data_IF_010200241818
#
_entry.id   IF_010200241818
#
_cell.length_a   1.000
_cell.length_b   1.000
_cell.length_c   1.000
_cell.angle_alpha   90.00
_cell.angle_beta   90.00
_cell.angle_gamma   90.00
#
_symmetry.space_group_name_H-M   'P 1'
#
loop_
_entity.id
_entity.type
_entity.pdbx_description
1 polymer ?
#
# COMPACT_ATOMS: atom_id res chain seq x y z
N UNK A 1 -27.97 16.56 -20.94
CA UNK A 1 -27.38 16.77 -20.34
C UNK A 1 -26.37 16.23 -18.67
N UNK A 2 -26.06 15.30 -18.73
CA UNK A 2 -25.39 15.05 -17.99
C UNK A 2 -24.45 15.80 -17.10
N UNK A 3 -24.81 16.38 -15.97
CA UNK A 3 -24.07 17.07 -14.91
C UNK A 3 -22.76 16.59 -15.10
N UNK A 4 -22.19 17.31 -15.32
CA UNK A 4 -20.35 17.32 -14.85
C UNK A 4 -20.15 16.77 -13.12
N UNK A 5 -20.08 15.51 -12.73
CA UNK A 5 -19.90 15.31 -10.80
C UNK A 5 -19.17 16.41 -10.04
N UNK A 6 -20.23 16.79 -8.97
CA UNK A 6 -19.68 17.88 -8.77
C UNK A 6 -18.39 17.21 -7.99
N UNK A 7 -17.10 17.74 -8.63
CA UNK A 7 -15.37 18.08 -7.72
C UNK A 7 -15.55 18.66 -6.48
N UNK A 8 -15.65 17.18 -5.33
CA UNK A 8 -15.80 17.86 -3.58
C UNK A 8 -13.80 17.54 -3.18
N UNK A 9 -13.24 19.33 -2.75
CA UNK A 9 -11.86 19.01 -2.60
C UNK A 9 -11.47 18.15 -1.22
N UNK A 10 -12.93 17.77 -0.10
CA UNK A 10 -12.05 17.13 0.63
C UNK A 10 -11.93 15.69 0.51
N UNK A 11 -12.37 14.86 -0.68
CA UNK A 11 -12.70 13.67 -1.03
C UNK A 11 -11.04 13.46 -1.62
N UNK A 12 -10.09 14.43 -2.30
CA UNK A 12 -9.02 14.25 -2.71
C UNK A 12 -7.94 13.88 -1.75
N UNK A 13 -6.81 13.03 -2.15
CA UNK A 13 -5.57 12.81 -1.20
C UNK A 13 -4.99 14.28 -1.39
N UNK A 14 -5.02 15.01 -2.11
CA UNK A 14 -4.17 16.13 -1.93
C UNK A 14 -4.61 17.33 -0.81
N UNK A 15 -5.74 17.01 -0.38
CA UNK A 15 -6.15 17.58 0.64
C UNK A 15 -5.53 18.34 1.68
N UNK A 16 -4.19 17.59 2.42
CA UNK A 16 -3.28 17.81 3.25
C UNK A 16 -2.13 18.39 2.59
N UNK A 17 -1.68 18.34 1.23
CA UNK A 17 -0.53 18.26 0.63
C UNK A 17 -0.27 19.71 -0.42
N UNK A 18 -1.62 20.10 -0.74
CA UNK A 18 -1.57 21.49 -1.65
C UNK A 18 -1.88 22.28 -0.42
N UNK A 19 -1.36 23.52 -1.12
CA UNK A 19 -1.35 25.05 -0.71
C UNK A 19 -2.76 25.59 -0.30
N UNK A 20 -3.25 25.99 0.11
CA UNK A 20 -4.51 26.96 0.82
C UNK A 20 -4.04 28.05 -0.09
N UNK A 21 -5.32 28.38 -1.39
CA UNK A 21 -5.43 28.82 -2.63
C UNK A 21 -5.20 28.25 -4.01
N UNK A 22 -4.98 27.43 -3.85
CA UNK A 22 -4.63 26.65 -5.35
C UNK A 22 -5.68 26.81 -6.40
N UNK A 23 -5.59 27.25 -7.25
CA UNK A 23 -6.30 27.49 -8.47
C UNK A 23 -7.72 26.28 -8.56
N UNK A 24 -9.19 26.10 -7.79
CA UNK A 24 -9.87 25.62 -8.29
C UNK A 24 -9.30 24.29 -9.50
N UNK A 25 -9.57 25.26 -11.02
CA UNK A 25 -9.57 24.40 -12.04
C UNK A 25 -8.17 23.55 -11.84
N UNK A 26 -6.71 23.93 -11.34
CA UNK A 26 -5.58 23.47 -11.29
C UNK A 26 -5.65 22.28 -10.50
N UNK A 27 -6.07 22.50 -8.87
CA UNK A 27 -6.98 21.46 -8.43
C UNK A 27 -7.66 20.36 -8.82
N UNK A 28 -8.50 20.66 -9.54
CA UNK A 28 -9.00 19.97 -10.05
C UNK A 28 -8.64 18.66 -11.72
N UNK A 29 -7.45 19.67 -11.74
CA UNK A 29 -6.60 18.41 -13.00
C UNK A 29 -5.71 17.79 -12.21
N UNK A 30 -5.34 17.99 -11.08
CA UNK A 30 -4.23 17.32 -10.21
C UNK A 30 -5.10 16.11 -9.50
N UNK A 31 -6.55 16.25 -8.99
CA UNK A 31 -7.31 15.67 -8.40
C UNK A 31 -7.87 14.00 -9.80
N UNK A 32 -8.10 14.76 -11.22
CA UNK A 32 -8.74 13.85 -12.18
C UNK A 32 -7.19 12.78 -12.40
N UNK A 33 -6.05 13.00 -12.11
CA UNK A 33 -4.72 12.53 -12.81
C UNK A 33 -4.37 11.36 -11.64
N UNK A 34 -5.04 11.53 -10.43
CA UNK A 34 -5.05 10.81 -9.39
C UNK A 34 -6.06 9.58 -9.09
N UNK A 35 -7.30 10.15 -9.13
CA UNK A 35 -8.51 9.64 -8.94
C UNK A 35 -9.42 9.27 -10.25
N UNK A 36 -8.97 9.82 -11.55
CA UNK A 36 -9.85 9.63 -12.39
C UNK A 36 -10.71 10.78 -12.85
N UNK A 37 -11.48 11.23 -13.79
CA UNK A 37 -12.77 11.83 -14.02
C UNK A 37 -13.74 11.13 -13.91
N UNK A 38 -13.70 9.84 -13.13
CA UNK A 38 -15.39 9.39 -13.02
C UNK A 38 -15.01 9.49 -11.24
N UNK A 39 -13.59 9.55 -10.72
CA UNK A 39 -13.48 9.58 -9.12
C UNK A 39 -12.88 7.94 -8.69
N UNK A 40 -12.80 7.19 -9.90
CA UNK A 40 -12.76 5.30 -9.94
C UNK A 40 -11.34 4.96 -10.45
N UNK A 41 -10.75 6.19 -11.49
CA UNK A 41 -9.82 5.64 -12.24
C UNK A 41 -8.09 6.38 -11.62
N UNK A 42 -7.65 6.72 -12.72
CA UNK A 42 -5.97 7.52 -12.77
C UNK A 42 -4.71 6.34 -11.94
N UNK A 43 -4.25 7.21 -10.90
CA UNK A 43 -2.84 7.01 -10.36
C UNK A 43 -3.06 5.66 -9.58
N UNK A 44 -4.49 5.81 -8.41
CA UNK A 44 -4.89 5.42 -7.52
C UNK A 44 -5.31 4.05 -8.14
N UNK A 45 -6.31 3.63 -8.79
CA UNK A 45 -6.33 2.37 -9.60
C UNK A 45 -5.10 1.78 -9.91
N UNK A 46 -4.60 2.16 -11.19
CA UNK A 46 -3.55 1.60 -11.37
C UNK A 46 -1.86 1.16 -10.44
N UNK A 47 -2.28 1.85 -9.47
CA UNK A 47 -1.89 1.33 -8.42
C UNK A 47 -2.67 -0.03 -7.52
N UNK A 48 -3.50 -0.07 -8.08
CA UNK A 48 -4.56 -1.63 -7.39
C UNK A 48 -4.98 -1.19 -6.03
N UNK A 49 -5.03 0.04 -5.97
CA UNK A 49 -5.63 0.60 -4.08
C UNK A 49 -7.24 -0.25 -4.52
N UNK A 50 -7.41 -0.79 -3.37
CA UNK A 50 -9.15 -0.90 -3.27
C UNK A 50 -9.66 0.55 -3.57
N UNK A 51 -11.33 0.64 -4.07
CA UNK A 51 -12.29 1.96 -4.28
C UNK A 51 -12.06 2.47 -2.64
N UNK A 52 -12.34 1.95 -1.89
CA UNK A 52 -12.86 2.15 -0.61
C UNK A 52 -11.99 2.61 -0.05
N UNK A 53 -11.11 2.80 -0.49
CA UNK A 53 -9.50 3.30 0.32
C UNK A 53 -8.85 4.33 0.15
N UNK A 54 -9.57 4.74 -1.45
CA UNK A 54 -8.76 5.42 -2.41
C UNK A 54 -8.44 6.69 -1.68
N UNK A 55 -9.50 7.37 -1.24
CA UNK A 55 -10.12 8.78 -0.67
C UNK A 55 -8.89 9.12 1.08
N UNK A 56 -8.42 7.95 1.33
CA UNK A 56 -7.61 7.98 2.80
C UNK A 56 -6.28 8.88 3.16
N UNK A 57 -6.52 9.73 3.33
CA UNK A 57 -5.14 9.94 3.98
C UNK A 57 -4.66 9.68 5.45
N UNK A 58 -3.34 9.77 5.76
CA UNK A 58 -2.78 8.87 7.18
C UNK A 58 -3.33 10.05 8.14
N UNK A 59 -3.63 11.68 7.93
CA UNK A 59 -4.15 12.35 8.51
C UNK A 59 -5.93 12.20 9.41
N UNK A 60 -6.48 11.26 8.22
CA UNK A 60 -7.81 11.38 8.21
C UNK A 60 -8.27 10.03 8.44
N UNK A 61 -6.93 8.93 8.52
CA UNK A 61 -7.45 7.55 9.11
C UNK A 61 -8.16 7.28 10.18
N UNK A 62 -9.09 6.36 10.37
CA UNK A 62 -10.30 6.85 11.59
C UNK A 62 -9.56 5.98 12.41
N UNK A 63 -8.87 4.66 11.74
CA UNK A 63 -8.66 3.68 13.35
C UNK A 63 -7.50 4.99 14.42
N UNK A 64 -6.71 5.99 13.16
CA UNK A 64 -5.96 6.20 14.13
C UNK A 64 -5.72 7.21 15.83
N UNK A 65 -7.41 7.57 15.63
CA UNK A 65 -7.75 7.57 16.59
C UNK A 65 -7.99 7.35 18.12
N UNK A 66 -8.07 6.23 17.77
CA UNK A 66 -7.57 5.40 19.01
C UNK A 66 -6.49 4.53 19.13
N UNK A 67 -5.60 4.59 18.34
CA UNK A 67 -4.05 3.86 17.99
C UNK A 67 -2.67 5.09 18.04
N UNK A 68 -2.99 5.50 19.38
CA UNK A 68 -1.54 6.72 19.51
C UNK A 68 -0.83 6.56 18.65
N UNK A 69 -0.01 4.99 18.88
CA UNK A 69 1.68 4.46 18.48
C UNK A 69 1.21 4.70 17.02
N UNK A 70 0.50 4.22 16.57
CA UNK A 70 0.04 3.76 15.02
C UNK A 70 0.53 5.13 14.45
N UNK A 71 -0.79 6.19 14.74
CA UNK A 71 -0.66 7.44 14.57
C UNK A 71 0.53 8.27 14.89
N UNK A 72 1.37 8.47 16.04
CA UNK A 72 2.62 8.88 15.81
C UNK A 72 3.54 8.15 14.73
N UNK A 73 3.26 7.15 14.51
CA UNK A 73 4.42 5.91 13.43
C UNK A 73 4.32 6.53 12.00
N UNK A 74 3.00 6.62 11.81
CA UNK A 74 2.37 7.48 10.52
C UNK A 74 2.68 8.59 10.11
N UNK A 75 2.76 9.39 11.10
CA UNK A 75 3.32 10.88 11.14
C UNK A 75 4.63 10.57 10.79
N UNK A 76 5.67 10.15 11.20
CA UNK A 76 7.00 9.86 11.08
C UNK A 76 7.49 9.69 9.60
N UNK A 77 6.16 8.49 9.27
CA UNK A 77 6.46 7.91 8.20
C UNK A 77 6.10 9.19 7.09
N UNK A 78 4.85 9.26 7.04
CA UNK A 78 4.49 11.10 6.14
C UNK A 78 6.06 12.00 6.49
N UNK A 79 6.60 12.05 7.31
CA UNK A 79 7.96 13.14 7.12
C UNK A 79 8.95 12.55 6.26
N UNK A 80 9.07 11.18 6.63
CA UNK A 80 10.31 10.19 5.60
C UNK A 80 9.89 10.35 4.45
N UNK A 81 8.70 10.64 3.79
CA UNK A 81 7.99 10.44 2.56
C UNK A 81 8.81 11.80 1.92
N UNK A 82 8.39 12.92 2.42
CA UNK A 82 8.64 14.28 1.92
C UNK A 82 9.87 14.23 1.95
N UNK A 83 10.83 13.70 2.96
CA UNK A 83 12.39 14.22 3.06
C UNK A 83 12.80 13.06 1.46
N UNK A 84 12.38 11.92 1.29
CA UNK A 84 12.61 10.64 0.34
C UNK A 84 12.30 11.89 -1.21
N UNK A 85 11.27 12.74 -1.51
CA UNK A 85 11.41 13.24 -2.78
C UNK A 85 12.19 14.44 -2.72
N UNK A 86 12.01 14.86 -1.64
CA UNK A 86 13.34 16.27 -1.24
C UNK A 86 14.57 16.31 -1.47
N UNK A 87 15.57 15.34 -0.70
CA UNK A 87 16.62 15.10 -0.17
C UNK A 87 17.23 13.59 -0.62
N UNK A 88 16.26 12.68 -1.10
CA UNK A 88 17.02 11.42 -1.34
C UNK A 88 17.09 10.22 -0.36
N UNK A 89 15.85 10.60 0.78
CA UNK A 89 16.32 9.93 1.91
C UNK A 89 15.57 8.38 1.86
N UNK A 90 16.78 7.53 2.01
CA UNK A 90 16.42 6.00 1.91
C UNK A 90 15.10 5.41 3.04
N UNK A 91 14.29 5.24 2.18
CA UNK A 91 13.03 4.59 3.26
C UNK A 91 12.90 3.85 3.87
N UNK A 92 12.74 2.99 4.58
CA UNK A 92 12.09 1.81 5.38
C UNK A 92 10.81 1.04 5.24
N UNK A 93 11.14 -0.15 5.28
CA UNK A 93 9.76 -0.90 5.49
C UNK A 93 8.74 -0.82 6.74
N UNK A 94 7.71 -0.99 6.70
CA UNK A 94 6.55 -0.87 7.78
C UNK A 94 6.28 -2.17 7.82
N UNK A 95 6.07 -2.77 9.38
CA UNK A 95 5.42 -4.45 9.57
C UNK A 95 4.05 -3.75 10.60
N UNK A 96 2.80 -3.85 9.78
CA UNK A 96 1.56 -3.43 10.89
C UNK A 96 0.93 -4.49 10.85
N UNK A 97 1.08 -4.93 12.49
CA UNK A 97 0.28 -6.04 12.89
C UNK A 97 -0.46 -5.68 14.01
N UNK A 98 -1.36 -7.01 14.00
CA UNK A 98 -2.58 -6.74 15.58
C UNK A 98 -2.52 -8.56 15.09
N UNK A 99 -3.24 -9.04 16.97
CA UNK A 99 -4.03 -10.15 17.19
C UNK A 99 -5.06 -10.00 16.70
N UNK A 100 -5.39 -9.23 16.39
CA UNK A 100 -7.31 -9.19 16.41
C UNK A 100 -7.25 -8.57 14.93
N UNK A 101 -8.46 -9.05 13.79
CA UNK A 101 -8.90 -8.14 12.46
C UNK A 101 -8.98 -7.19 13.20
N UNK A 102 -9.88 -6.42 12.19
CA UNK A 102 -10.30 -5.06 11.86
C UNK A 102 -9.89 -4.15 12.95
N UNK A 103 -8.14 -3.88 13.08
CA UNK A 103 -8.10 -2.99 14.16
C UNK A 103 -7.51 -1.68 13.41
N UNK A 104 -7.63 -1.86 11.70
CA UNK A 104 -7.16 -0.96 11.07
C UNK A 104 -6.13 -0.86 10.26
N UNK A 105 -5.35 -1.73 10.18
CA UNK A 105 -3.99 -1.93 9.69
C UNK A 105 -3.96 -1.70 7.79
N UNK A 106 -5.03 -2.26 7.31
CA UNK A 106 -5.15 -2.01 5.52
C UNK A 106 -5.93 -0.85 5.64
N UNK A 107 -6.44 -0.30 6.41
CA UNK A 107 -6.88 1.46 6.23
C UNK A 107 -5.61 2.32 6.49
N UNK A 108 -4.25 2.07 7.45
CA UNK A 108 -3.37 2.70 7.39
C UNK A 108 -2.00 2.88 6.50
N UNK A 109 -2.75 1.74 5.89
CA UNK A 109 -1.16 0.76 5.09
C UNK A 109 -2.07 1.10 3.56
N UNK A 110 -2.89 1.62 3.21
CA UNK A 110 -3.31 2.24 1.89
C UNK A 110 -3.44 3.91 2.09
N UNK A 111 -3.84 4.24 3.34
CA UNK A 111 -3.45 5.52 3.54
C UNK A 111 -1.98 6.17 3.10
N UNK A 112 -1.16 5.79 3.68
CA UNK A 112 0.22 6.06 3.56
C UNK A 112 0.16 5.64 2.01
N UNK A 113 -0.12 4.20 1.31
CA UNK A 113 -0.01 4.06 0.15
C UNK A 113 -0.40 5.61 -0.68
N UNK A 114 -1.34 6.14 -0.57
CA UNK A 114 -2.35 6.70 -1.24
C UNK A 114 -0.85 8.47 -1.30
N UNK A 115 -0.92 8.61 -0.07
CA UNK A 115 0.01 9.79 0.51
C UNK A 115 1.60 9.84 -0.17
N UNK A 116 2.58 8.63 -0.50
CA UNK A 116 3.27 8.51 -1.10
C UNK A 116 2.96 8.36 -2.55
N UNK A 117 2.25 8.13 -3.53
CA UNK A 117 1.42 8.54 -4.75
C UNK A 117 1.33 9.86 -5.01
N UNK A 118 0.58 10.88 -4.24
CA UNK A 118 0.43 11.78 -4.38
C UNK A 118 1.54 12.82 -4.14
N UNK A 119 2.81 12.47 -2.78
CA UNK A 119 3.84 13.12 -2.77
C UNK A 119 4.77 12.86 -4.13
N UNK A 120 4.96 11.90 -5.25
CA UNK A 120 5.80 11.35 -6.10
C UNK A 120 4.81 12.05 -7.25
N UNK A 121 3.30 12.45 -7.73
CA UNK A 121 2.77 12.87 -8.16
C UNK A 121 3.42 14.71 -8.29
N UNK A 122 3.33 15.40 -6.99
CA UNK A 122 3.67 16.67 -6.97
C UNK A 122 5.26 16.22 -6.94
N UNK A 123 6.34 16.00 -6.84
CA UNK A 123 7.93 15.78 -7.34
C UNK A 123 7.62 15.52 -8.40
N UNK A 124 6.96 15.32 -9.45
CA UNK A 124 6.69 14.37 -10.68
C UNK A 124 6.91 16.44 -11.12
N UNK A 125 5.49 17.45 -10.90
CA UNK A 125 5.53 18.49 -11.44
C UNK A 125 6.15 19.37 -10.89
N UNK A 126 7.09 19.27 -9.83
CA UNK A 126 7.90 19.80 -9.41
C UNK A 126 9.56 19.85 -9.94
N UNK A 127 9.79 18.75 -10.96
CA UNK A 127 10.72 18.31 -11.55
C UNK A 127 11.57 17.90 -10.45
N UNK A 128 11.44 17.27 -9.76
CA UNK A 128 12.19 16.76 -8.60
C UNK A 128 12.33 14.88 -8.96
N UNK A 129 13.17 14.40 -8.49
CA UNK A 129 13.28 12.81 -8.16
C UNK A 129 11.74 12.29 -8.17
N UNK A 130 11.33 11.18 -8.69
CA UNK A 130 10.16 10.59 -8.72
C UNK A 130 10.21 8.98 -9.32
N UNK A 131 9.30 8.40 -9.00
CA UNK A 131 9.29 7.08 -9.68
C UNK A 131 8.13 6.62 -11.09
N UNK A 132 8.96 6.08 -11.59
CA UNK A 132 7.94 5.83 -12.53
C UNK A 132 6.52 4.98 -12.08
N UNK A 133 6.51 4.08 -11.49
CA UNK A 133 5.98 3.14 -10.42
C UNK A 133 5.90 3.31 -9.32
N UNK A 134 5.13 4.16 -9.09
CA UNK A 134 5.62 4.63 -7.83
C UNK A 134 5.26 3.65 -6.31
N UNK A 135 4.17 2.97 -6.40
CA UNK A 135 3.40 2.32 -5.08
C UNK A 135 2.18 0.97 -6.27
N UNK A 136 2.32 0.19 -5.68
CA UNK A 136 1.06 -1.32 -6.02
C UNK A 136 0.74 -1.84 -4.65
N UNK A 137 -0.55 -1.94 -4.61
CA UNK A 137 -1.16 -2.67 -3.40
C UNK A 137 -1.63 -4.56 -3.30
N UNK A 138 -0.86 -5.24 -2.91
CA UNK A 138 -1.37 -6.31 -3.22
C UNK A 138 -1.78 -7.40 -1.95
N UNK A 139 -3.62 -7.72 -2.13
CA UNK A 139 -4.01 -8.42 -1.17
C UNK A 139 -3.45 -9.63 -1.27
N UNK A 140 -2.70 -10.23 -0.45
CA UNK A 140 -1.63 -12.13 -0.96
C UNK A 140 -2.56 -12.74 -0.80
N UNK A 141 -3.81 -12.79 0.37
CA UNK A 141 -4.98 -13.82 0.57
C UNK A 141 -5.67 -14.27 -1.28
N UNK A 142 -6.02 -12.92 -2.01
CA UNK A 142 -6.81 -13.01 -3.03
C UNK A 142 -5.62 -13.67 -4.18
N UNK A 143 -4.07 -12.81 -3.69
CA UNK A 143 -3.02 -13.26 -4.98
C UNK A 143 -3.11 -15.01 -4.75
N UNK A 144 -2.74 -15.41 -3.71
CA UNK A 144 -2.74 -16.88 -3.15
C UNK A 144 -4.10 -17.60 -3.98
N UNK A 145 -5.51 -16.97 -3.79
CA UNK A 145 -6.61 -17.57 -4.67
C UNK A 145 -6.34 -17.40 -5.75
N UNK A 146 -6.04 -16.36 -6.41
CA UNK A 146 -5.60 -16.12 -8.30
C UNK A 146 -4.70 -17.37 -8.51
N UNK A 147 -3.74 -17.64 -8.00
CA UNK A 147 -2.69 -18.97 -8.07
C UNK A 147 -3.02 -19.77 -8.20
N UNK A 148 -3.70 -20.35 -6.88
CA UNK A 148 -4.53 -21.80 -6.86
C UNK A 148 -5.68 -21.69 -8.09
N UNK A 149 -6.10 -20.51 -8.69
CA UNK A 149 -7.17 -21.56 -9.80
C UNK A 149 -6.10 -21.35 -11.29
N UNK A 150 -5.35 -20.29 -11.57
CA UNK A 150 -4.28 -20.38 -12.04
C UNK A 150 -3.47 -22.15 -12.41
N UNK A 151 -3.29 -22.45 -11.16
CA UNK A 151 -2.64 -23.61 -11.18
C UNK A 151 -3.79 -25.08 -11.63
N UNK A 152 -4.90 -24.55 -11.35
CA UNK A 152 -5.66 -25.50 -11.69
C UNK A 152 -6.34 -25.58 -13.17
N UNK A 153 -6.49 -24.10 -13.77
CA UNK A 153 -6.49 -23.95 -15.10
C UNK A 153 -5.56 -24.42 -16.28
N UNK A 154 -4.34 -24.39 -15.60
CA UNK A 154 -2.85 -24.71 -16.10
C UNK A 154 -2.28 -23.58 -16.36
N UNK A 155 -0.70 -23.61 -16.88
CA UNK A 155 0.40 -22.93 -16.57
C UNK A 155 0.10 -21.86 -18.39
N UNK A 156 -0.49 -22.00 -19.01
CA UNK A 156 -0.56 -21.25 -20.25
C UNK A 156 -2.50 -20.44 -20.52
N UNK A 157 -2.50 -20.46 -18.98
CA UNK A 157 -4.34 -20.04 -19.00
C UNK A 157 -3.70 -18.54 -18.38
N UNK A 158 -4.80 -17.87 -19.31
CA UNK A 158 -5.02 -16.43 -18.43
C UNK A 158 -4.98 -16.09 -17.65
N UNK A 159 -5.31 -16.89 -16.47
CA UNK A 159 -5.29 -16.32 -14.86
C UNK A 159 -3.90 -16.72 -14.53
N UNK A 160 -3.06 -17.69 -15.59
CA UNK A 160 -1.52 -17.48 -14.89
C UNK A 160 -0.61 -16.23 -15.41
N UNK A 161 -1.39 -16.01 -16.55
CA UNK A 161 -0.73 -14.78 -17.08
C UNK A 161 -0.84 -13.71 -16.50
N UNK A 162 -2.38 -13.48 -16.00
CA UNK A 162 -2.27 -12.16 -14.55
C UNK A 162 -1.59 -12.66 -13.41
N UNK A 163 -1.92 -13.50 -12.99
CA UNK A 163 -0.92 -14.07 -11.49
C UNK A 163 0.65 -13.96 -11.70
N UNK A 164 0.99 -13.83 -12.93
CA UNK A 164 2.89 -13.11 -13.23
C UNK A 164 2.84 -12.00 -13.63
N UNK A 165 1.70 -11.12 -14.26
CA UNK A 165 1.64 -10.27 -14.39
C UNK A 165 1.62 -8.94 -13.02
N UNK A 166 0.82 -8.92 -12.14
CA UNK A 166 0.63 -9.17 -10.55
C UNK A 166 2.27 -8.93 -9.95
N UNK A 167 2.47 -10.22 -10.30
CA UNK A 167 4.07 -10.30 -9.50
C UNK A 167 4.97 -9.35 -10.03
N UNK A 168 5.09 -8.89 -11.60
CA UNK A 168 5.98 -8.39 -12.01
C UNK A 168 5.49 -6.60 -11.46
N UNK A 169 4.09 -6.15 -11.20
CA UNK A 169 3.66 -5.19 -10.84
C UNK A 169 4.00 -4.67 -9.46
N UNK A 170 4.33 -5.72 -8.64
CA UNK A 170 4.86 -5.46 -7.14
C UNK A 170 5.93 -5.75 -7.67
N UNK A 171 7.18 -6.20 -7.93
CA UNK A 171 8.69 -6.21 -8.18
C UNK A 171 8.93 -4.85 -8.78
N UNK A 172 7.98 -4.74 -9.57
CA UNK A 172 8.47 -2.94 -10.41
C UNK A 172 8.10 -1.89 -9.32
N UNK A 173 7.16 -2.31 -8.44
CA UNK A 173 6.93 -0.77 -7.94
C UNK A 173 7.93 -0.44 -6.93
N UNK A 174 8.15 0.84 -6.75
CA UNK A 174 8.88 1.25 -5.96
C UNK A 174 8.60 0.83 -4.09
N UNK A 175 7.33 1.29 -4.05
CA UNK A 175 6.87 1.54 -2.51
C UNK A 175 5.46 -0.11 -3.05
N UNK A 176 5.63 -0.81 -1.99
CA UNK A 176 4.36 -1.88 -1.85
C UNK A 176 3.92 -2.00 -0.80
N UNK A 177 2.53 -2.57 -0.48
CA UNK A 177 1.76 -2.68 0.50
C UNK A 177 1.65 -4.46 0.24
N UNK A 178 1.97 -5.64 1.26
CA UNK A 178 1.26 -6.32 0.68
C UNK A 178 0.27 -6.98 2.21
N UNK A 179 -1.05 -6.74 1.76
CA UNK A 179 -1.72 -6.99 2.62
C UNK A 179 -1.88 -8.55 3.09
N UNK A 180 -2.34 -8.45 4.30
CA UNK A 180 -2.76 -9.29 5.03
C UNK A 180 -1.60 -10.76 5.24
N UNK A 181 -0.38 -10.74 4.99
CA UNK A 181 0.40 -11.62 5.21
C UNK A 181 0.35 -13.06 6.14
N UNK A 182 0.40 -13.78 5.87
CA UNK A 182 0.33 -14.95 6.87
C UNK A 182 -1.16 -15.17 7.39
N UNK A 183 -2.20 -14.41 7.15
CA UNK A 183 -3.80 -14.92 7.91
C UNK A 183 -3.77 -16.02 6.97
N UNK A 184 -3.61 -16.37 6.01
CA UNK A 184 -3.83 -17.88 5.58
C UNK A 184 -2.75 -18.74 5.33
N UNK A 185 -2.95 -19.97 5.80
CA UNK A 185 -1.18 -20.85 5.33
C UNK A 185 -1.22 -20.77 3.96
N UNK A 186 -0.35 -20.50 3.49
CA UNK A 186 0.37 -20.54 2.11
C UNK A 186 0.86 -22.23 1.78
N UNK A 187 0.11 -22.21 0.35
CA UNK A 187 0.60 -23.47 -0.47
C UNK A 187 2.26 -23.63 -0.75
N UNK A 188 2.86 -24.92 -0.70
CA UNK A 188 4.22 -24.65 -0.79
C UNK A 188 4.30 -24.03 -2.44
N UNK A 189 3.72 -24.19 -3.09
CA UNK A 189 3.58 -23.42 -5.01
C UNK A 189 3.88 -21.82 -4.82
N UNK A 190 2.56 -21.49 -3.99
CA UNK A 190 2.94 -20.01 -3.45
C UNK A 190 3.42 -19.45 -2.53
N UNK A 191 4.22 -20.05 -1.56
CA UNK A 191 5.28 -19.74 -0.78
C UNK A 191 6.31 -19.38 -1.25
N UNK A 192 6.61 -20.01 -2.54
CA UNK A 192 8.07 -19.49 -3.66
C UNK A 192 7.64 -18.64 -4.34
N UNK A 193 6.29 -18.00 -4.55
CA UNK A 193 6.44 -17.00 -5.36
C UNK A 193 6.54 -15.67 -4.15
N UNK A 194 5.71 -15.66 -3.55
CA UNK A 194 5.68 -14.75 -1.85
C UNK A 194 7.64 -14.58 -1.70
N UNK A 195 7.86 -15.53 -1.62
CA UNK A 195 9.43 -15.66 -0.74
C UNK A 195 10.21 -15.10 -2.36
N UNK A 196 9.70 -14.92 -3.73
CA UNK A 196 10.55 -14.85 -4.35
C UNK A 196 10.31 -13.15 -4.30
N UNK A 197 8.74 -12.41 -4.92
CA UNK A 197 8.67 -11.06 -4.49
C UNK A 197 9.76 -10.56 -3.49
N UNK A 198 9.23 -10.86 -1.78
CA UNK A 198 9.80 -10.40 -0.95
C UNK A 198 11.47 -10.09 -0.90
N UNK A 199 11.63 -11.62 -1.50
CA UNK A 199 12.76 -11.26 -1.10
C UNK A 199 13.86 -10.53 -2.65
N UNK A 200 13.60 -10.33 -3.30
CA UNK A 200 13.94 -9.13 -4.62
C UNK A 200 13.27 -8.30 -4.40
N UNK A 201 12.67 -7.62 -3.61
CA UNK A 201 11.96 -6.11 -2.74
C UNK A 201 13.20 -5.75 -1.98
N UNK A 202 13.35 -6.87 -0.89
CA UNK A 202 14.16 -6.81 0.09
C UNK A 202 16.05 -6.54 -0.44
N UNK A 203 16.69 -7.35 -1.22
CA UNK A 203 17.39 -7.12 -2.07
C UNK A 203 17.74 -5.63 -2.88
N UNK A 204 16.67 -5.54 -3.80
CA UNK A 204 16.34 -4.03 -4.30
C UNK A 204 16.70 -3.08 -3.34
N UNK A 205 16.64 -3.22 -1.83
CA UNK A 205 16.16 -1.80 -0.60
C UNK A 205 14.88 -1.25 -0.94
N UNK A 206 13.46 -1.77 -1.82
CA UNK A 206 12.37 -1.29 -1.85
C UNK A 206 11.62 -1.41 -0.81
N UNK A 207 10.96 -0.57 0.17
CA UNK A 207 10.48 -0.32 0.98
C UNK A 207 8.55 -1.06 0.70
N UNK A 208 8.64 -2.04 1.77
CA UNK A 208 7.48 -2.63 1.89
C UNK A 208 6.25 -2.39 3.08
N UNK A 209 5.37 -1.96 2.83
CA UNK A 209 4.38 -1.97 3.86
C UNK A 209 3.85 -3.75 4.20
N UNK A 210 3.69 -4.21 5.10
CA UNK A 210 3.39 -5.40 5.45
C UNK A 210 2.12 -4.75 6.60
N UNK A 211 0.74 -5.84 6.60
CA UNK A 211 -0.19 -6.17 7.28
C UNK A 211 -0.24 -7.49 7.24
N UNK A 212 -0.50 -7.81 8.71
CA UNK A 212 -0.59 -9.06 9.64
C UNK A 212 -1.47 -9.28 10.70
N UNK A 213 -1.81 -10.23 10.68
CA UNK A 213 -2.13 -10.77 11.89
C UNK A 213 -1.14 -11.57 13.05
N UNK A 214 -0.02 -11.66 12.42
CA UNK A 214 1.01 -12.46 13.61
C UNK A 214 2.05 -11.23 13.41
N UNK A 215 2.64 -11.39 14.59
CA UNK A 215 3.73 -10.65 15.16
C UNK A 215 4.84 -11.18 14.60
N UNK A 216 5.96 -9.69 14.32
CA UNK A 216 6.74 -10.14 13.44
C UNK A 216 7.92 -11.29 13.66
N UNK A 217 7.89 -12.04 14.72
CA UNK A 217 8.92 -12.71 15.46
C UNK A 217 8.41 -14.29 14.63
N UNK A 218 7.18 -14.10 14.36
CA UNK A 218 6.11 -15.26 13.49
C UNK A 218 6.35 -15.61 12.39
N UNK A 219 7.26 -14.47 11.11
CA UNK A 219 7.43 -14.43 10.17
C UNK A 219 8.49 -15.46 9.64
N UNK A 220 9.31 -16.53 10.44
CA UNK A 220 9.63 -17.60 9.68
C UNK A 220 8.78 -18.37 9.55
N UNK A 221 7.54 -18.83 9.94
CA UNK A 221 6.53 -19.79 9.74
C UNK A 221 5.21 -19.52 8.78
N UNK A 222 5.55 -17.93 8.44
CA UNK A 222 4.67 -17.53 7.23
C UNK A 222 5.80 -17.64 6.24
N UNK A 223 6.91 -17.68 5.90
CA UNK A 223 7.71 -17.29 4.63
C UNK A 223 8.04 -18.99 4.39
N UNK A 224 8.46 -19.72 5.95
CA UNK A 224 8.94 -21.11 5.78
C UNK A 224 10.62 -20.81 6.03
N UNK A 225 10.79 -19.99 5.77
CA UNK A 225 12.48 -19.77 5.83
C UNK A 225 12.40 -18.24 6.96
N UNK A 226 13.55 -18.62 8.06
CA UNK A 226 14.19 -17.77 9.10
C UNK A 226 14.91 -16.88 8.47
N UNK A 227 15.72 -16.99 7.69
CA UNK A 227 16.62 -16.01 6.95
C UNK A 227 15.80 -14.80 6.48
N UNK A 228 14.71 -15.07 5.35
CA UNK A 228 14.24 -14.09 5.00
C UNK A 228 12.93 -12.78 6.07
N UNK A 229 12.87 -14.08 6.98
CA UNK A 229 12.13 -13.53 8.21
C UNK A 229 13.21 -12.12 8.61
N UNK A 230 13.85 -12.80 9.04
CA UNK A 230 15.12 -12.08 9.76
C UNK A 230 15.52 -10.64 8.84
N UNK A 231 16.11 -10.92 8.01
CA UNK A 231 16.29 -9.85 6.63
C UNK A 231 15.11 -8.54 6.60
N UNK A 232 13.85 -9.46 6.68
CA UNK A 232 12.93 -8.71 6.81
C UNK A 232 12.19 -7.71 8.05
N UNK A 233 12.37 -8.69 9.23
CA UNK A 233 12.67 -7.56 10.62
C UNK A 233 13.76 -7.10 10.25
N UNK A 234 14.73 -6.73 10.49
CA UNK A 234 16.09 -6.08 10.94
C UNK A 234 15.39 -4.40 9.74
N UNK A 235 14.86 -4.74 8.21
CA UNK A 235 14.47 -3.69 7.67
C UNK A 235 13.19 -2.60 8.13
N UNK A 236 12.09 -3.62 9.05
CA UNK A 236 10.88 -2.74 9.04
C UNK A 236 10.79 -1.93 10.35
N UNK A 237 9.86 -1.23 10.57
CA UNK A 237 9.91 -0.70 11.77
C UNK A 237 8.32 -1.28 11.96
N UNK A 238 8.38 -1.99 13.30
CA UNK A 238 7.08 -2.83 13.96
C UNK A 238 5.89 -1.74 14.24
N UNK A 239 4.67 -1.76 13.81
CA UNK A 239 3.87 -0.57 14.12
C UNK A 239 2.60 -1.94 15.25
N UNK A 240 2.69 -1.96 16.37
CA UNK A 240 1.17 -2.23 17.18
C UNK A 240 0.16 -2.04 17.01
N UNK A 241 -0.71 -2.67 16.73
CA UNK A 241 -2.34 -2.61 16.30
C UNK A 241 -3.11 -3.02 17.87
N UNK A 242 -3.34 -2.55 18.82
CA UNK A 242 -4.16 -2.90 19.65
C UNK A 242 -5.91 -2.60 19.73
N UNK A 243 -6.51 -3.06 20.65
CA UNK A 243 -8.03 -2.56 21.02
C UNK A 243 -8.87 -3.94 19.51
N UNK A 244 -10.26 -3.50 20.06
CA UNK A 244 -11.23 -4.73 19.27
C UNK A 244 -11.60 -4.86 18.15
N UNK A 245 -12.00 -5.57 17.39
CA UNK A 245 -12.53 -5.00 15.58
C UNK A 245 -13.19 -4.17 15.93
N UNK A 246 -13.31 -3.21 14.29
CA UNK A 246 -13.99 -2.04 14.67
C UNK A 246 -14.60 -2.58 13.01
N UNK A 247 -14.56 -3.42 12.62
CA UNK A 247 -15.67 -3.95 11.43
C UNK A 247 -17.11 -3.92 11.75
N UNK A 248 -18.08 -3.63 11.07
CA UNK A 248 -19.48 -3.17 11.75
C UNK A 248 -20.08 -1.96 12.34
N UNK A 249 -18.73 -0.92 12.72
CA UNK A 249 -19.06 0.16 13.25
C UNK A 249 -18.84 1.45 11.77
N UNK A 250 -19.27 0.95 10.90
CA UNK A 250 -19.53 1.89 9.43
C UNK A 250 -20.38 2.08 9.05
#
# INVERSE_FOLDING_TARGET
MTQAPSFNPSTSILRHLVADGTDPAQYLGHHIALHGGSGIGGALQAANIPQDYRHLTPQDAPPLAAQAEAARAAKRLSERFREHFKDGYRLRSAYLHSTSPGTGKTTLACALLNEFIALNYLAKLKGLSHHRHPAYFLDVNAWQGSYNLAVALGKDSAEMQAFVAELRLAQAAHMVVLDDIGVREATPGFRTHLHTLVNARVAAGKPTIYTSNVELKELPMVFGERRLADRVGEQCVAIAFTGESKRGLR
#
